data_IF_987821159788
#
_entry.id   IF_987821159788
#
_cell.length_a   1.000
_cell.length_b   1.000
_cell.length_c   1.000
_cell.angle_alpha   90.00
_cell.angle_beta   90.00
_cell.angle_gamma   90.00
#
_symmetry.space_group_name_H-M   'P 1'
#
loop_
_entity.id
_entity.type
_entity.pdbx_description
1 polymer ?
#
# COMPACT_ATOMS: atom_id res chain seq x y z
N UNK A 1 -16.38 -13.73 30.59
CA UNK A 1 -15.77 -14.42 31.66
C UNK A 1 -15.67 -15.87 31.58
N UNK A 2 -14.29 -16.52 31.98
CA UNK A 2 -14.36 -18.01 31.54
C UNK A 2 -14.25 -18.73 32.57
N UNK A 3 -15.09 -19.48 33.21
CA UNK A 3 -15.48 -19.93 34.05
C UNK A 3 -14.45 -21.56 34.11
N UNK A 4 -13.34 -21.21 34.83
CA UNK A 4 -12.45 -22.36 35.05
C UNK A 4 -12.93 -23.47 36.31
N UNK A 5 -13.68 -24.98 35.94
CA UNK A 5 -14.01 -25.63 36.47
C UNK A 5 -12.61 -26.40 37.06
N UNK A 6 -12.38 -25.79 38.47
CA UNK A 6 -11.33 -26.13 38.97
C UNK A 6 -11.08 -28.17 39.28
N UNK A 7 -10.20 -28.62 38.31
CA UNK A 7 -9.78 -30.36 38.76
C UNK A 7 -9.17 -30.40 40.33
N UNK A 8 -9.88 -30.72 41.33
CA UNK A 8 -9.03 -31.12 42.79
C UNK A 8 -7.92 -32.17 42.89
N UNK A 9 -7.66 -32.77 41.84
CA UNK A 9 -7.59 -34.59 41.61
C UNK A 9 -5.59 -34.22 41.31
N UNK A 10 -4.92 -33.28 40.57
CA UNK A 10 -3.84 -33.53 40.43
C UNK A 10 -2.99 -32.01 40.46
N UNK A 11 -1.21 -32.13 41.44
CA UNK A 11 -0.80 -30.78 41.99
C UNK A 11 0.33 -30.72 40.53
N UNK A 12 0.52 -30.78 39.48
CA UNK A 12 1.45 -30.89 38.74
C UNK A 12 0.53 -30.31 37.08
N UNK A 13 0.41 -29.12 36.90
CA UNK A 13 0.88 -28.32 35.42
C UNK A 13 0.89 -26.76 36.45
N UNK A 14 1.99 -26.77 36.33
CA UNK A 14 2.85 -25.00 36.20
C UNK A 14 2.15 -24.72 34.96
N UNK A 15 1.33 -23.03 35.33
CA UNK A 15 0.42 -22.21 34.02
C UNK A 15 2.07 -21.58 33.50
N UNK A 16 2.93 -22.40 32.85
CA UNK A 16 4.56 -21.71 32.34
C UNK A 16 4.12 -22.06 30.96
N UNK A 17 2.99 -22.87 30.42
CA UNK A 17 2.46 -22.77 29.27
C UNK A 17 0.72 -22.21 29.02
N UNK A 18 0.75 -20.90 29.29
CA UNK A 18 -0.13 -19.83 28.95
C UNK A 18 0.82 -19.09 28.11
N UNK A 19 1.58 -19.69 27.00
CA UNK A 19 1.73 -18.80 25.95
C UNK A 19 0.16 -18.74 25.53
N UNK A 20 -0.19 -17.38 25.89
CA UNK A 20 -0.99 -16.66 25.20
C UNK A 20 -0.61 -15.75 23.90
N UNK A 21 -0.69 -17.10 22.85
CA UNK A 21 -0.45 -16.59 21.57
C UNK A 21 -1.60 -15.49 21.49
N UNK A 22 -1.26 -13.86 21.85
CA UNK A 22 -2.10 -13.40 21.46
C UNK A 22 -2.60 -13.22 19.95
N UNK A 23 -3.42 -14.28 19.94
CA UNK A 23 -3.92 -13.86 17.77
C UNK A 23 -4.10 -13.15 17.46
N UNK A 24 -3.34 -11.69 17.61
CA UNK A 24 -2.94 -10.40 16.63
C UNK A 24 -4.11 -10.95 15.64
N UNK A 25 -5.74 -10.53 15.65
CA UNK A 25 -5.90 -11.06 14.04
C UNK A 25 -6.08 -9.37 13.64
N UNK A 26 -5.02 -8.66 12.62
CA UNK A 26 -5.22 -7.37 12.39
C UNK A 26 -5.57 -8.05 10.83
N UNK A 27 -7.26 -7.22 10.96
CA UNK A 27 -7.87 -7.62 9.27
C UNK A 27 -6.81 -7.25 8.26
N UNK A 28 -6.78 -8.44 7.77
CA UNK A 28 -5.74 -8.65 5.88
C UNK A 28 -6.00 -7.54 5.21
N UNK A 29 -5.44 -6.42 4.88
CA UNK A 29 -5.59 -5.37 3.99
C UNK A 29 -5.67 -5.71 2.41
N UNK A 30 -6.85 -5.62 1.79
CA UNK A 30 -7.21 -5.84 0.51
C UNK A 30 -7.56 -5.44 -0.33
N UNK A 31 -7.67 -3.68 0.10
CA UNK A 31 -7.78 -2.85 -1.07
C UNK A 31 -6.60 -2.18 -1.87
N UNK A 32 -6.40 -1.68 -2.93
CA UNK A 32 -5.47 -1.37 -3.58
C UNK A 32 -5.68 0.46 -3.32
N UNK A 33 -4.82 0.81 -2.84
CA UNK A 33 -3.86 2.00 -2.83
C UNK A 33 -4.59 2.90 -4.48
N UNK A 34 -5.49 4.15 -4.75
CA UNK A 34 -5.86 4.92 -5.44
C UNK A 34 -4.54 5.63 -5.65
N UNK A 35 -4.47 6.22 -7.28
CA UNK A 35 -2.69 7.13 -7.47
C UNK A 35 -4.48 8.25 -8.17
N UNK A 36 -3.51 9.59 -7.61
CA UNK A 36 -4.30 10.68 -8.86
C UNK A 36 -3.32 11.39 -9.16
N UNK A 37 -3.32 12.33 -9.90
CA UNK A 37 -2.31 13.13 -10.68
C UNK A 37 -2.58 14.67 -10.89
N UNK A 38 -1.35 15.77 -10.67
CA UNK A 38 -1.56 17.05 -10.27
C UNK A 38 -0.57 17.99 -10.93
N UNK A 39 -1.08 18.43 -12.06
CA UNK A 39 -1.89 18.90 -12.56
C UNK A 39 -2.99 17.58 -12.90
N UNK A 40 -4.32 17.37 -13.22
CA UNK A 40 -4.98 16.90 -13.40
C UNK A 40 -4.79 16.12 -14.84
N UNK A 41 -5.19 15.32 -15.59
CA UNK A 41 -4.75 14.97 -16.92
C UNK A 41 -5.55 16.29 -17.72
N UNK A 42 -4.81 16.58 -19.15
CA UNK A 42 -5.51 17.96 -19.96
C UNK A 42 -4.60 18.33 -21.16
N UNK A 43 -5.01 19.52 -21.39
CA UNK A 43 -4.30 20.30 -22.36
C UNK A 43 -3.53 21.19 -21.90
N UNK A 44 -2.10 21.61 -22.16
CA UNK A 44 -1.31 22.08 -21.64
C UNK A 44 -0.52 22.87 -23.24
N UNK A 45 -0.49 23.99 -22.97
CA UNK A 45 0.32 24.91 -23.83
C UNK A 45 1.68 25.11 -23.43
N UNK A 46 1.94 24.33 -21.88
CA UNK A 46 3.52 24.65 -22.10
C UNK A 46 3.69 23.60 -21.00
N UNK A 47 5.17 23.26 -20.78
CA UNK A 47 5.30 21.87 -20.08
C UNK A 47 5.05 21.81 -18.46
N UNK A 48 4.75 20.66 -18.69
CA UNK A 48 3.99 20.59 -16.79
C UNK A 48 4.53 19.85 -16.30
N UNK A 49 5.09 20.07 -14.56
CA UNK A 49 5.49 19.26 -13.84
C UNK A 49 4.13 18.62 -12.85
N UNK A 50 4.67 17.26 -13.30
CA UNK A 50 3.36 16.23 -12.74
C UNK A 50 3.68 15.77 -11.55
N UNK A 51 2.88 15.43 -9.78
CA UNK A 51 2.83 14.82 -9.18
C UNK A 51 1.98 13.97 -8.91
N UNK A 52 2.35 12.64 -8.48
CA UNK A 52 1.40 11.44 -8.46
C UNK A 52 1.32 11.29 -6.78
N UNK A 53 0.24 11.10 -6.44
CA UNK A 53 -0.27 10.99 -5.08
C UNK A 53 -1.26 9.61 -4.81
N UNK A 54 -0.48 8.64 -3.99
CA UNK A 54 -1.17 7.70 -3.67
C UNK A 54 -2.73 7.57 -2.68
N UNK A 55 -3.44 7.32 -2.56
CA UNK A 55 -4.23 7.59 -1.36
C UNK A 55 -3.71 7.19 0.03
N UNK A 56 -2.75 5.95 0.56
CA UNK A 56 -1.83 5.20 1.16
C UNK A 56 -0.18 5.49 1.36
N UNK A 57 0.34 5.02 2.17
CA UNK A 57 1.41 4.71 1.89
C UNK A 57 1.88 3.38 1.40
N UNK A 58 2.36 4.05 -0.14
CA UNK A 58 2.68 3.09 -0.73
C UNK A 58 3.64 3.22 -2.15
N UNK A 59 4.37 2.19 -3.06
CA UNK A 59 5.22 2.74 -3.74
C UNK A 59 4.42 3.11 -5.58
N UNK A 60 4.52 4.45 -6.11
CA UNK A 60 4.01 4.49 -7.18
C UNK A 60 5.00 4.16 -8.28
N UNK A 61 4.55 3.46 -9.52
CA UNK A 61 4.98 2.86 -10.60
C UNK A 61 3.94 3.92 -11.78
N UNK A 62 4.90 4.18 -12.54
CA UNK A 62 4.84 4.84 -14.00
C UNK A 62 5.56 4.55 -15.21
N UNK A 63 5.06 5.07 -16.25
CA UNK A 63 5.23 5.03 -17.30
C UNK A 63 4.64 6.60 -18.00
N UNK A 64 5.72 7.01 -18.83
CA UNK A 64 5.46 8.38 -19.46
C UNK A 64 5.09 7.70 -21.35
N UNK A 65 5.61 6.52 -21.31
CA UNK A 65 4.99 6.70 -23.11
C UNK A 65 4.04 5.96 -23.37
N UNK A 66 3.15 5.62 -22.63
CA UNK A 66 1.70 4.97 -22.47
C UNK A 66 1.48 3.65 -22.32
N UNK A 67 2.73 3.29 -22.40
CA UNK A 67 2.67 1.67 -21.98
C UNK A 67 2.19 1.02 -20.67
N UNK A 68 1.89 0.31 -20.72
CA UNK A 68 1.34 -0.44 -19.05
C UNK A 68 2.29 -0.76 -18.42
N UNK A 69 2.61 -0.08 -17.07
CA UNK A 69 3.32 0.41 -15.59
C UNK A 69 3.12 -1.16 -14.93
N UNK A 70 4.57 -1.98 -14.98
CA UNK A 70 4.76 -3.06 -14.52
C UNK A 70 5.85 -2.92 -12.82
N UNK A 71 5.76 -3.34 -12.37
CA UNK A 71 6.78 -3.34 -11.07
C UNK A 71 8.29 -3.14 -11.59
N UNK A 72 8.59 -3.04 -12.90
CA UNK A 72 9.65 -2.98 -13.19
C UNK A 72 9.73 -1.94 -14.04
N UNK A 73 8.73 -1.12 -13.92
CA UNK A 73 8.63 0.96 -14.40
C UNK A 73 9.48 1.18 -13.59
N UNK A 74 9.66 2.54 -14.17
CA UNK A 74 10.28 4.15 -12.78
C UNK A 74 8.90 4.15 -12.15
N UNK A 75 9.79 4.11 -10.78
CA UNK A 75 8.89 4.17 -9.35
C UNK A 75 9.35 5.13 -8.04
N UNK A 76 8.80 5.83 -7.15
CA UNK A 76 8.99 5.72 -5.89
C UNK A 76 8.28 5.98 -5.22
N UNK A 77 8.59 6.08 -3.79
CA UNK A 77 7.19 6.27 -2.26
C UNK A 77 6.60 7.44 -2.96
N UNK A 78 5.18 7.34 -2.47
CA UNK A 78 4.22 8.34 -2.46
C UNK A 78 4.73 9.43 -1.70
N UNK A 79 4.31 10.96 -2.30
CA UNK A 79 4.19 10.83 -3.48
C UNK A 79 5.56 11.46 -3.96
N UNK A 80 5.66 10.66 -5.65
CA UNK A 80 6.65 11.00 -6.76
C UNK A 80 6.39 12.30 -7.29
N UNK A 81 7.11 13.60 -7.07
CA UNK A 81 6.80 14.49 -7.93
C UNK A 81 8.05 15.24 -8.73
N UNK A 82 7.79 16.04 -9.62
CA UNK A 82 8.78 16.41 -10.95
C UNK A 82 9.01 15.92 -12.16
N UNK A 83 7.82 14.64 -12.33
CA UNK A 83 7.61 14.16 -13.68
C UNK A 83 7.31 15.20 -14.70
N UNK A 84 8.10 15.55 -15.16
CA UNK A 84 8.20 16.39 -16.12
C UNK A 84 7.40 15.96 -17.94
N UNK A 85 6.83 16.93 -18.39
CA UNK A 85 5.55 16.72 -19.50
C UNK A 85 5.96 18.01 -20.37
N UNK A 86 7.01 17.90 -21.06
CA UNK A 86 7.13 19.48 -22.27
C UNK A 86 6.63 18.83 -23.75
N UNK A 87 5.86 17.31 -23.70
CA UNK A 87 5.30 17.26 -25.13
C UNK A 87 3.92 16.54 -24.93
N UNK A 88 3.24 15.99 -26.16
CA UNK A 88 2.25 15.07 -25.88
C UNK A 88 2.81 13.90 -25.50
N UNK A 89 2.05 13.29 -24.34
CA UNK A 89 2.60 12.23 -23.45
C UNK A 89 1.42 11.87 -22.59
N UNK A 90 1.11 10.67 -22.75
CA UNK A 90 0.31 9.39 -22.10
C UNK A 90 1.29 9.21 -20.65
N UNK A 91 0.61 9.43 -19.49
CA UNK A 91 1.11 9.35 -18.23
C UNK A 91 0.26 8.40 -18.05
N UNK A 92 0.97 7.29 -17.65
CA UNK A 92 -0.28 5.71 -17.13
C UNK A 92 0.65 5.41 -15.80
N UNK A 93 -0.33 5.19 -14.71
CA UNK A 93 0.69 4.58 -13.13
C UNK A 93 -0.75 3.61 -12.23
N UNK A 94 0.13 3.30 -11.53
CA UNK A 94 -0.56 2.43 -10.38
C UNK A 94 0.10 1.89 -9.49
N UNK A 95 -0.24 2.49 -7.85
CA UNK A 95 0.83 2.02 -6.50
C UNK A 95 0.65 0.73 -6.46
N UNK A 96 1.16 0.31 -5.17
CA UNK A 96 1.30 -0.77 -4.76
C UNK A 96 1.59 -0.97 -3.12
N UNK A 97 0.65 -1.08 -2.48
CA UNK A 97 1.12 -0.71 -1.28
C UNK A 97 2.41 -2.12 -0.41
N UNK A 98 2.43 -2.07 1.22
CA UNK A 98 2.77 -2.99 1.79
C UNK A 98 2.41 -4.82 1.90
N UNK A 99 0.62 -4.44 1.62
CA UNK A 99 0.10 -5.53 1.84
C UNK A 99 0.22 -6.34 0.43
N UNK A 100 0.52 -5.47 -0.88
CA UNK A 100 0.87 -6.13 -2.07
C UNK A 100 -0.90 -6.05 -2.83
N UNK A 101 -1.44 -5.07 -2.47
CA UNK A 101 -2.80 -4.52 -3.26
C UNK A 101 -1.88 -3.83 -4.58
#
# INVERSE_FOLDING_TARGET
MITVNGNTANNWASISEINVKTFSTTPTDTTPPTVSASPVSGTYTSAQSVTLTASEPSTIYYTTDGSTPTISSTSGPSPVSGISISTSTTLKYFAKDTAGN
#
